data_IF_731513123602
#
_entry.id   IF_731513123602
#
_cell.length_a   1.000
_cell.length_b   1.000
_cell.length_c   1.000
_cell.angle_alpha   90.00
_cell.angle_beta   90.00
_cell.angle_gamma   90.00
#
_symmetry.space_group_name_H-M   'P 1'
#
loop_
_entity.id
_entity.type
_entity.pdbx_description
1 polymer ?
#
# COMPACT_ATOMS: atom_id res chain seq x y z
N UNK A 1 -7.20 11.94 -16.27
CA UNK A 1 -8.44 11.16 -16.27
C UNK A 1 -8.27 10.07 -17.35
N UNK A 2 -8.86 8.87 -17.03
CA UNK A 2 -8.66 7.10 -17.43
C UNK A 2 -9.47 6.90 -19.02
N UNK A 3 -8.97 6.65 -19.80
CA UNK A 3 -10.04 5.94 -20.68
C UNK A 3 -10.18 4.49 -19.87
N UNK A 4 -11.59 3.77 -21.29
CA UNK A 4 -12.29 2.91 -20.70
C UNK A 4 -11.32 1.57 -19.82
N UNK A 5 -9.88 1.50 -20.87
CA UNK A 5 -8.81 0.78 -20.52
C UNK A 5 -7.64 1.20 -19.52
N UNK A 6 -8.36 2.39 -18.75
CA UNK A 6 -7.06 2.84 -17.97
C UNK A 6 -6.02 3.54 -18.05
N UNK A 7 -6.01 3.94 -19.40
CA UNK A 7 -4.61 4.65 -20.02
C UNK A 7 -5.26 6.31 -19.86
N UNK A 8 -4.03 7.13 -19.04
CA UNK A 8 -4.20 8.47 -19.32
C UNK A 8 -4.51 9.29 -21.01
N UNK A 9 -5.85 10.04 -21.25
CA UNK A 9 -6.07 10.92 -21.90
C UNK A 9 -5.71 12.02 -22.00
N UNK A 10 -5.27 12.20 -23.24
CA UNK A 10 -4.26 13.73 -23.36
C UNK A 10 -5.21 14.56 -24.34
N UNK A 11 -4.86 16.05 -24.22
CA UNK A 11 -5.75 16.75 -24.74
C UNK A 11 -7.22 16.98 -24.19
N UNK A 12 -7.85 16.33 -23.40
CA UNK A 12 -9.15 16.69 -22.64
C UNK A 12 -9.05 17.66 -22.17
N UNK A 13 -10.31 18.71 -21.80
CA UNK A 13 -10.46 19.55 -21.19
C UNK A 13 -11.15 19.21 -19.43
N UNK A 14 -10.58 20.17 -18.47
CA UNK A 14 -10.61 20.38 -17.48
C UNK A 14 -11.12 21.53 -17.33
N UNK A 15 -12.71 21.67 -16.52
CA UNK A 15 -13.41 23.12 -15.75
C UNK A 15 -12.74 22.83 -14.70
N UNK A 16 -12.56 24.18 -13.97
CA UNK A 16 -12.67 24.44 -12.92
C UNK A 16 -13.53 25.69 -12.32
N UNK A 17 -14.04 26.07 -11.01
CA UNK A 17 -14.78 27.41 -10.95
C UNK A 17 -14.61 26.96 -9.02
N UNK A 18 -14.87 28.25 -8.67
CA UNK A 18 -15.12 28.78 -7.08
C UNK A 18 -16.01 29.30 -7.01
N UNK A 19 -17.32 29.34 -7.77
CA UNK A 19 -18.44 30.31 -7.50
C UNK A 19 -19.78 29.27 -7.00
N UNK A 20 -19.77 28.01 -6.40
CA UNK A 20 -20.57 27.29 -5.98
C UNK A 20 -21.00 26.47 -7.19
N UNK A 21 -20.97 24.84 -6.44
CA UNK A 21 -21.41 23.71 -7.16
C UNK A 21 -22.41 24.01 -8.38
N UNK A 22 -23.80 24.60 -8.10
CA UNK A 22 -24.95 25.27 -9.11
C UNK A 22 -24.71 26.30 -10.09
N UNK A 23 -23.19 26.02 -10.69
CA UNK A 23 -22.80 26.83 -11.42
C UNK A 23 -22.79 25.85 -12.70
N UNK A 24 -22.46 24.45 -12.59
CA UNK A 24 -22.23 23.53 -12.96
C UNK A 24 -23.08 23.32 -14.34
N UNK A 25 -24.71 24.02 -13.88
CA UNK A 25 -26.07 24.38 -14.19
C UNK A 25 -26.28 25.33 -15.25
N UNK A 26 -25.86 26.51 -14.50
CA UNK A 26 -25.88 27.62 -15.06
C UNK A 26 -25.48 28.25 -16.59
N UNK A 27 -26.23 28.30 -17.37
CA UNK A 27 -25.82 28.10 -19.06
C UNK A 27 -25.30 29.95 -19.32
N UNK A 28 -25.58 30.73 -18.50
CA UNK A 28 -25.19 31.90 -18.71
C UNK A 28 -24.03 32.09 -17.67
N UNK A 29 -23.14 31.21 -16.85
CA UNK A 29 -21.72 31.30 -16.38
C UNK A 29 -20.85 31.17 -17.23
N UNK A 30 -19.87 32.02 -17.04
CA UNK A 30 -18.85 32.39 -17.82
C UNK A 30 -17.38 32.17 -17.08
N UNK A 31 -17.57 31.65 -15.66
CA UNK A 31 -16.24 31.98 -14.60
C UNK A 31 -15.70 30.66 -14.71
N UNK A 32 -15.44 29.04 -15.26
CA UNK A 32 -15.01 28.36 -15.51
C UNK A 32 -13.63 28.97 -16.15
N UNK A 33 -12.47 28.50 -15.01
CA UNK A 33 -11.37 28.00 -16.00
C UNK A 33 -10.41 26.73 -16.39
N UNK A 34 -10.44 26.84 -18.07
CA UNK A 34 -10.16 25.70 -18.27
C UNK A 34 -8.91 25.61 -18.60
N UNK A 35 -8.46 24.06 -18.30
CA UNK A 35 -7.06 23.43 -18.63
C UNK A 35 -7.18 22.12 -19.15
N UNK A 36 -6.33 21.75 -19.72
CA UNK A 36 -6.21 20.71 -20.36
C UNK A 36 -5.48 19.73 -20.47
N UNK A 37 -5.30 18.23 -20.21
CA UNK A 37 -4.35 16.97 -20.03
C UNK A 37 -3.35 16.82 -20.79
N UNK A 38 -1.83 17.05 -20.40
CA UNK A 38 -1.02 17.59 -21.25
C UNK A 38 -0.29 16.43 -22.00
N UNK A 39 0.52 16.29 -23.06
CA UNK A 39 0.20 15.63 -23.61
C UNK A 39 1.60 14.54 -23.25
N UNK A 40 2.11 15.43 -22.40
CA UNK A 40 3.47 14.36 -21.68
C UNK A 40 2.82 13.40 -20.65
N UNK A 41 2.15 13.87 -19.99
CA UNK A 41 1.43 13.22 -18.67
C UNK A 41 -0.16 12.66 -18.45
N UNK A 42 -0.77 13.22 -19.22
CA UNK A 42 -2.21 13.56 -18.94
C UNK A 42 -2.93 14.04 -17.89
N UNK A 43 -1.86 15.10 -17.07
CA UNK A 43 -2.47 15.81 -16.04
C UNK A 43 -2.87 16.90 -16.32
N UNK A 44 -3.85 18.05 -15.82
CA UNK A 44 -4.18 19.34 -16.18
C UNK A 44 -4.03 19.83 -14.81
N UNK A 45 -3.80 21.31 -14.48
CA UNK A 45 -3.45 21.85 -13.48
C UNK A 45 -3.98 23.00 -13.10
N UNK A 46 -4.84 23.18 -12.07
CA UNK A 46 -5.08 24.94 -11.32
C UNK A 46 -4.04 25.37 -10.50
N UNK A 47 -3.70 26.56 -10.74
CA UNK A 47 -3.01 27.22 -9.23
C UNK A 47 -3.16 27.95 -8.71
N UNK A 48 -3.59 27.47 -7.35
CA UNK A 48 -4.31 28.32 -6.00
C UNK A 48 -3.57 29.35 -5.60
N UNK A 49 -4.19 30.53 -5.74
CA UNK A 49 -3.93 31.68 -5.32
C UNK A 49 -4.16 31.79 -3.36
N UNK A 50 -4.06 32.66 -2.85
CA UNK A 50 -4.22 33.16 -1.27
C UNK A 50 -6.25 33.49 -1.33
N UNK A 51 -6.57 34.16 -2.29
CA UNK A 51 -8.05 34.07 -2.45
C UNK A 51 -8.74 32.25 -2.26
N UNK A 52 -8.31 31.21 -2.50
CA UNK A 52 -8.56 30.03 -2.14
C UNK A 52 -8.60 29.33 -1.08
N UNK A 53 -8.04 30.49 0.01
CA UNK A 53 -8.31 29.50 1.46
C UNK A 53 -9.84 29.63 2.09
N UNK A 54 -9.78 28.64 2.78
CA UNK A 54 -10.85 28.02 3.78
C UNK A 54 -9.96 28.00 5.30
N UNK A 55 -11.36 27.51 6.20
CA UNK A 55 -10.67 26.87 7.50
C UNK A 55 -12.20 25.72 7.65
N UNK A 56 -11.55 24.66 7.70
CA UNK A 56 -11.82 23.61 7.56
C UNK A 56 -12.76 23.26 9.42
N UNK A 57 -11.59 23.99 10.33
CA UNK A 57 -12.10 24.22 11.69
C UNK A 57 -13.43 24.68 12.33
N UNK A 58 -14.13 25.41 11.22
CA UNK A 58 -15.19 26.35 10.87
C UNK A 58 -16.06 25.84 10.66
N UNK A 59 -16.58 24.80 9.56
CA UNK A 59 -16.80 23.62 8.72
C UNK A 59 -16.60 24.58 7.48
N UNK A 60 -15.73 25.61 7.15
CA UNK A 60 -15.71 26.02 6.13
C UNK A 60 -15.24 24.71 4.98
N UNK A 61 -15.51 24.80 3.82
CA UNK A 61 -15.23 24.10 2.31
C UNK A 61 -14.00 24.85 1.12
N UNK A 62 -13.22 24.16 1.17
CA UNK A 62 -12.60 25.50 -0.12
C UNK A 62 -13.65 25.52 -1.33
N UNK A 63 -13.51 26.85 -1.63
CA UNK A 63 -14.27 27.29 -2.75
C UNK A 63 -14.06 26.41 -3.98
N UNK A 64 -13.52 25.74 -4.45
CA UNK A 64 -12.53 25.32 -5.78
C UNK A 64 -13.66 24.01 -6.27
N UNK A 65 -14.55 23.70 -7.13
CA UNK A 65 -14.82 22.60 -8.17
C UNK A 65 -14.19 22.30 -9.24
N UNK A 66 -14.28 21.34 -9.68
CA UNK A 66 -13.61 21.10 -10.80
C UNK A 66 -14.34 19.29 -11.58
N UNK A 67 -14.19 19.46 -12.70
CA UNK A 67 -15.17 18.33 -13.30
C UNK A 67 -14.04 17.99 -14.64
N UNK A 68 -14.17 16.95 -15.74
CA UNK A 68 -14.11 16.97 -16.83
C UNK A 68 -15.40 17.21 -17.30
N UNK A 69 -14.97 17.59 -18.80
CA UNK A 69 -16.05 18.42 -19.38
C UNK A 69 -16.65 16.89 -19.91
N UNK A 70 -17.84 16.83 -19.75
CA UNK A 70 -18.99 15.70 -20.08
C UNK A 70 -19.84 15.04 -18.93
N UNK A 71 -20.61 14.21 -18.92
CA UNK A 71 -21.08 13.58 -17.88
C UNK A 71 -20.03 12.96 -17.23
N UNK A 72 -19.95 13.53 -15.71
CA UNK A 72 -18.29 13.29 -14.95
C UNK A 72 -19.42 13.65 -14.16
N UNK A 73 -18.70 12.70 -12.24
CA UNK A 73 -18.58 13.02 -11.01
C UNK A 73 -18.02 14.38 -10.77
N UNK A 74 -18.23 15.20 -10.03
CA UNK A 74 -18.02 16.65 -9.61
C UNK A 74 -17.13 16.65 -8.33
N UNK A 75 -15.89 17.17 -8.55
CA UNK A 75 -15.31 16.96 -6.90
C UNK A 75 -15.52 18.85 -6.46
N UNK A 76 -16.13 18.95 -5.31
CA UNK A 76 -16.20 20.21 -4.34
C UNK A 76 -15.12 20.24 -3.27
N UNK A 77 -15.08 21.38 -2.67
CA UNK A 77 -14.41 21.31 -1.27
C UNK A 77 -12.59 21.91 -1.55
N UNK A 78 -12.37 22.44 -2.88
CA UNK A 78 -10.89 22.06 -2.98
C UNK A 78 -10.08 23.48 -2.64
N UNK A 79 -9.30 23.57 -2.15
CA UNK A 79 -8.29 24.88 -1.39
C UNK A 79 -7.54 24.86 -0.94
N UNK A 80 -6.77 26.20 -0.20
CA UNK A 80 -5.40 26.06 0.87
C UNK A 80 -6.47 26.01 2.42
N UNK A 81 -6.57 24.95 3.16
CA UNK A 81 -6.72 24.84 4.13
C UNK A 81 -6.09 25.99 4.93
N UNK A 82 -6.59 26.59 5.95
CA UNK A 82 -6.00 27.78 6.62
C UNK A 82 -4.74 28.77 6.06
N UNK A 83 -4.26 28.93 4.77
CA UNK A 83 -3.37 28.84 3.88
C UNK A 83 -2.66 27.92 3.39
N UNK A 84 -2.30 26.84 4.36
CA UNK A 84 -1.33 25.57 4.15
C UNK A 84 -0.97 25.50 2.45
N UNK A 85 -0.04 25.25 2.30
CA UNK A 85 0.21 24.73 0.72
C UNK A 85 0.02 23.60 0.58
N UNK A 86 -0.75 23.18 0.23
CA UNK A 86 -1.70 21.10 -0.27
C UNK A 86 -1.92 21.38 -1.65
N UNK A 87 -1.64 20.66 -2.15
CA UNK A 87 -2.13 20.03 -3.60
C UNK A 87 -2.91 18.63 -3.35
N UNK A 88 -4.50 19.39 -4.07
CA UNK A 88 -5.41 18.16 -4.18
C UNK A 88 -5.26 17.38 -5.75
N UNK A 89 -5.15 15.92 -5.50
CA UNK A 89 -5.18 15.27 -6.64
C UNK A 89 -6.64 14.47 -6.93
N UNK A 90 -7.09 14.56 -8.03
CA UNK A 90 -8.01 13.61 -8.52
C UNK A 90 -7.98 12.86 -9.84
N UNK A 91 -8.75 11.47 -9.75
CA UNK A 91 -8.43 10.78 -11.04
C UNK A 91 -9.91 10.44 -11.40
N UNK A 92 -10.59 10.91 -12.63
CA UNK A 92 -11.97 10.18 -13.03
C UNK A 92 -11.08 9.11 -14.44
N UNK A 93 -11.64 7.55 -14.21
CA UNK A 93 -12.06 6.71 -14.74
C UNK A 93 -13.38 7.06 -15.67
N UNK A 94 -12.87 6.74 -17.01
CA UNK A 94 -14.14 6.36 -17.89
C UNK A 94 -14.53 5.11 -17.64
N UNK A 95 -16.32 5.07 -17.73
CA UNK A 95 -16.89 4.13 -17.51
C UNK A 95 -18.14 4.30 -18.78
N UNK A 96 -18.58 3.11 -19.33
CA UNK A 96 -19.87 3.49 -20.39
C UNK A 96 -21.15 3.63 -19.28
N UNK A 97 -21.77 4.49 -20.30
CA UNK A 97 -23.04 5.05 -19.67
C UNK A 97 -23.87 3.85 -19.32
N UNK A 98 -24.34 2.87 -20.12
CA UNK A 98 -25.19 1.21 -19.93
C UNK A 98 -24.41 0.61 -19.19
N UNK A 99 -23.14 0.41 -18.48
CA UNK A 99 -22.70 -0.05 -17.09
C UNK A 99 -23.33 0.38 -16.08
N UNK A 100 -24.64 1.90 -16.26
CA UNK A 100 -24.55 2.28 -14.88
C UNK A 100 -26.25 2.39 -14.50
N UNK A 101 -26.68 1.74 -16.01
CA UNK A 101 -27.96 2.34 -16.19
C UNK A 101 -28.56 0.78 -16.66
N UNK A 102 -28.37 -0.33 -15.83
CA UNK A 102 -28.59 -1.67 -15.32
C UNK A 102 -30.04 -1.50 -15.12
N UNK A 103 -31.44 -2.19 -15.11
CA UNK A 103 -32.51 -2.04 -14.54
C UNK A 103 -32.67 -2.88 -13.66
N UNK A 104 -33.29 -3.03 -12.52
CA UNK A 104 -33.27 -4.60 -11.64
C UNK A 104 -33.91 -5.64 -12.37
N UNK A 105 -32.75 -7.14 -11.60
CA UNK A 105 -33.56 -8.21 -12.57
C UNK A 105 -34.76 -8.72 -11.71
N UNK A 106 -35.38 -8.64 -12.73
CA UNK A 106 -37.02 -9.14 -12.11
C UNK A 106 -36.85 -11.06 -12.40
N UNK A 107 -37.69 -11.48 -11.64
CA UNK A 107 -36.76 -13.21 -11.35
C UNK A 107 -37.68 -14.31 -12.67
N UNK A 108 -37.34 -15.21 -13.09
CA UNK A 108 -37.42 -15.71 -14.60
C UNK A 108 -38.43 -16.68 -14.46
N UNK A 109 -39.23 -16.58 -15.55
CA UNK A 109 -40.09 -17.67 -15.77
C UNK A 109 -38.97 -18.40 -17.46
N UNK A 110 -39.13 -20.34 -17.41
CA UNK A 110 -38.21 -20.15 -18.26
C UNK A 110 -38.94 -21.27 -19.87
N UNK A 111 -38.11 -21.78 -20.45
CA UNK A 111 -39.00 -22.73 -20.94
C UNK A 111 -39.34 -22.45 -22.76
N UNK A 112 -38.53 -23.05 -23.76
CA UNK A 112 -38.69 -24.37 -23.95
C UNK A 112 -37.41 -24.62 -25.65
N UNK A 113 -36.13 -25.17 -26.29
CA UNK A 113 -35.35 -24.40 -26.76
C UNK A 113 -34.92 -25.22 -28.42
N UNK A 114 -34.09 -25.22 -29.14
CA UNK A 114 -33.53 -25.56 -29.98
C UNK A 114 -31.83 -25.77 -30.71
N UNK A 115 -31.02 -26.26 -31.07
CA UNK A 115 -29.68 -26.50 -30.49
C UNK A 115 -29.34 -27.71 -31.82
N UNK A 116 -28.21 -27.84 -32.50
CA UNK A 116 -27.05 -26.67 -32.05
C UNK A 116 -26.05 -26.36 -33.45
N UNK A 117 -25.20 -26.04 -34.20
CA UNK A 117 -23.99 -26.30 -34.03
C UNK A 117 -22.72 -25.33 -35.00
N UNK A 118 -22.17 -24.33 -34.31
CA UNK A 118 -20.47 -24.38 -33.97
C UNK A 118 -19.61 -24.98 -35.15
N UNK A 119 -18.83 -24.57 -35.48
CA UNK A 119 -18.05 -23.30 -34.42
C UNK A 119 -17.50 -22.41 -35.03
N UNK A 120 -16.88 -21.64 -34.49
CA UNK A 120 -15.58 -21.16 -33.29
C UNK A 120 -15.70 -19.88 -32.71
N UNK A 121 -15.48 -19.80 -31.36
CA UNK A 121 -15.49 -18.13 -30.62
C UNK A 121 -14.26 -17.48 -30.21
N UNK A 122 -14.09 -16.38 -30.60
CA UNK A 122 -12.97 -15.54 -30.32
C UNK A 122 -13.05 -15.42 -28.79
N UNK A 123 -12.23 -15.20 -27.67
CA UNK A 123 -12.14 -15.73 -25.98
C UNK A 123 -12.46 -14.28 -25.84
N UNK A 124 -13.24 -14.00 -24.69
CA UNK A 124 -13.87 -12.55 -24.33
C UNK A 124 -12.87 -12.33 -23.18
N UNK A 125 -12.63 -11.47 -22.63
CA UNK A 125 -11.29 -10.34 -22.20
C UNK A 125 -12.40 -11.07 -20.37
N UNK A 126 -11.34 -11.35 -19.42
CA UNK A 126 -11.39 -11.76 -18.33
C UNK A 126 -11.89 -11.19 -17.12
N UNK A 127 -13.11 -11.04 -16.83
CA UNK A 127 -13.34 -10.44 -15.13
C UNK A 127 -12.25 -9.83 -14.32
N UNK A 128 -11.60 -8.74 -13.71
CA UNK A 128 -10.89 -8.79 -12.94
C UNK A 128 -11.00 -9.76 -12.00
N UNK A 129 -9.48 -10.42 -11.54
CA UNK A 129 -9.46 -11.86 -10.90
C UNK A 129 -9.51 -11.05 -8.92
N UNK A 130 -10.18 -11.85 -8.03
CA UNK A 130 -10.05 -11.66 -7.12
C UNK A 130 -8.50 -11.68 -6.52
N UNK A 131 -8.32 -10.97 -5.53
CA UNK A 131 -7.03 -10.78 -5.11
C UNK A 131 -6.26 -12.32 -4.29
N UNK A 132 -5.92 -13.13 -5.16
CA UNK A 132 -4.86 -14.21 -4.57
C UNK A 132 -3.94 -14.15 -3.59
N UNK A 133 -3.71 -13.11 -3.86
CA UNK A 133 -2.44 -12.60 -2.48
C UNK A 133 -2.70 -11.27 -2.02
N UNK A 134 -2.34 -11.10 -0.31
CA UNK A 134 -2.44 -9.83 -0.08
C UNK A 134 -1.13 -8.62 -0.26
N UNK A 135 -1.02 -8.63 -1.20
CA UNK A 135 0.28 -7.82 -1.57
C UNK A 135 0.62 -6.41 -0.70
N UNK A 136 1.97 -6.55 0.05
CA UNK A 136 2.03 -5.04 0.91
C UNK A 136 3.22 -4.71 -0.03
N UNK A 137 3.49 -3.51 -0.16
CA UNK A 137 4.61 -2.68 -0.55
C UNK A 137 5.35 -1.71 0.90
N UNK A 138 6.40 -1.44 1.42
CA UNK A 138 6.71 -0.72 1.88
C UNK A 138 6.91 0.64 1.52
N UNK A 139 7.02 1.43 2.19
CA UNK A 139 6.66 3.05 1.96
C UNK A 139 7.98 3.64 0.80
N UNK A 140 8.74 2.96 0.86
CA UNK A 140 9.98 3.60 0.13
C UNK A 140 10.03 2.79 -1.56
N UNK A 141 9.10 1.89 -1.67
CA UNK A 141 8.77 1.19 -2.95
C UNK A 141 8.96 1.94 -3.88
N UNK A 142 7.94 3.03 -3.93
CA UNK A 142 7.54 4.09 -5.49
C UNK A 142 8.68 4.79 -5.46
N UNK A 143 9.02 5.56 -4.11
CA UNK A 143 9.72 6.47 -4.12
C UNK A 143 11.07 6.02 -4.78
N UNK A 144 11.75 5.05 -4.81
CA UNK A 144 12.78 4.77 -4.63
C UNK A 144 12.58 3.47 -6.35
N UNK A 145 11.68 3.86 -6.96
CA UNK A 145 11.56 3.68 -8.33
C UNK A 145 11.45 2.02 -8.92
N UNK A 146 11.08 1.15 -7.54
CA UNK A 146 11.12 -0.43 -7.92
C UNK A 146 9.68 -0.57 -8.29
N UNK A 147 9.90 -1.30 -9.16
CA UNK A 147 8.38 -2.34 -10.46
C UNK A 147 9.01 -3.37 -10.32
N UNK A 148 7.18 -3.93 -9.93
CA UNK A 148 7.31 -5.22 -10.13
C UNK A 148 6.98 -5.24 -11.90
N UNK A 149 7.32 -6.83 -12.58
CA UNK A 149 6.97 -6.91 -14.00
C UNK A 149 6.37 -8.10 -13.86
N UNK A 150 5.10 -7.88 -14.01
CA UNK A 150 4.01 -9.32 -14.44
C UNK A 150 4.40 -10.45 -14.96
N UNK A 151 3.71 -12.08 -14.80
CA UNK A 151 3.82 -12.58 -15.62
C UNK A 151 3.82 -12.59 -17.40
N UNK A 152 2.88 -11.15 -17.64
CA UNK A 152 2.66 -11.16 -18.93
C UNK A 152 3.38 -10.03 -19.60
N UNK A 153 3.86 -9.71 -18.83
CA UNK A 153 5.32 -8.57 -19.46
C UNK A 153 6.34 -10.06 -19.94
N UNK A 154 6.37 -10.73 -19.62
CA UNK A 154 7.99 -11.60 -19.29
C UNK A 154 7.71 -12.43 -20.84
N UNK A 155 9.10 -11.61 -21.62
CA UNK A 155 9.75 -12.59 -23.01
C UNK A 155 9.48 -14.08 -22.80
N UNK A 156 10.11 -14.86 -21.74
CA UNK A 156 10.45 -15.83 -21.97
C UNK A 156 9.14 -16.89 -21.65
N UNK A 157 7.83 -16.19 -21.73
CA UNK A 157 6.34 -16.83 -21.64
C UNK A 157 6.23 -18.06 -20.53
N UNK A 158 7.21 -17.97 -19.38
CA UNK A 158 7.04 -19.30 -18.61
C UNK A 158 6.17 -20.45 -18.12
N UNK A 159 6.55 -21.63 -18.34
CA UNK A 159 5.43 -22.72 -18.14
C UNK A 159 5.29 -22.84 -16.76
N UNK A 160 4.19 -23.70 -16.74
CA UNK A 160 4.13 -24.74 -15.39
C UNK A 160 2.87 -23.87 -14.31
N UNK A 161 2.27 -25.19 -13.64
CA UNK A 161 1.32 -25.21 -12.63
C UNK A 161 1.40 -23.93 -11.57
N UNK A 162 2.30 -23.96 -11.15
CA UNK A 162 3.03 -23.42 -10.30
C UNK A 162 3.45 -21.88 -10.44
N UNK A 163 2.96 -20.90 -9.81
CA UNK A 163 3.56 -19.50 -10.72
C UNK A 163 4.02 -18.69 -8.98
N UNK A 164 5.08 -18.03 -9.28
CA UNK A 164 5.17 -16.87 -8.07
C UNK A 164 4.89 -15.63 -8.01
N UNK A 165 3.80 -15.18 -7.54
CA UNK A 165 3.71 -13.23 -6.81
C UNK A 165 4.32 -13.02 -6.24
N UNK A 166 4.63 -11.88 -6.93
CA UNK A 166 5.46 -10.54 -5.79
C UNK A 166 4.02 -10.50 -4.47
N UNK A 167 4.70 -10.81 -3.26
CA UNK A 167 3.74 -10.92 -1.93
C UNK A 167 4.19 -9.36 -1.64
N UNK A 168 5.43 -8.87 -1.01
CA UNK A 168 5.90 -8.09 -0.17
C UNK A 168 7.55 -7.93 -0.62
N UNK A 169 7.26 -6.48 -1.05
CA UNK A 169 8.14 -5.39 -0.87
C UNK A 169 9.02 -4.92 0.22
N UNK A 170 9.64 -4.94 0.74
CA UNK A 170 10.42 -3.80 1.73
C UNK A 170 11.48 -3.26 1.50
N UNK A 171 12.36 -2.95 2.45
CA UNK A 171 14.00 -1.80 2.40
C UNK A 171 14.64 -2.57 4.37
N UNK A 172 15.82 -2.34 4.09
CA UNK A 172 16.20 -1.91 5.33
C UNK A 172 17.55 -0.83 5.10
N UNK A 173 18.05 0.19 5.82
CA UNK A 173 18.65 1.00 5.85
C UNK A 173 20.05 0.98 6.84
N UNK A 174 21.34 0.92 6.10
CA UNK A 174 22.20 1.25 7.27
C UNK A 174 22.70 0.00 7.98
N UNK A 175 21.84 -1.29 7.41
CA UNK A 175 21.45 -2.36 8.12
C UNK A 175 20.57 -2.38 8.82
N UNK A 176 20.13 -1.94 9.34
CA UNK A 176 18.78 -1.42 10.65
C UNK A 176 17.53 -1.83 9.93
N UNK A 177 17.26 -2.90 10.74
CA UNK A 177 15.85 -3.17 11.49
C UNK A 177 14.80 -2.23 12.13
N UNK A 178 15.92 -1.66 12.72
CA UNK A 178 14.62 -0.36 13.26
C UNK A 178 14.06 0.54 12.57
N UNK A 179 12.72 0.76 12.26
CA UNK A 179 11.79 1.75 11.80
C UNK A 179 12.36 3.39 11.92
N UNK A 180 12.74 4.21 11.24
CA UNK A 180 12.82 5.20 10.92
C UNK A 180 12.14 6.14 9.92
N UNK A 181 11.96 7.33 9.96
CA UNK A 181 11.81 8.18 8.75
C UNK A 181 12.85 8.12 7.79
N UNK A 182 13.49 8.04 7.72
CA UNK A 182 15.12 8.14 6.60
C UNK A 182 14.48 7.09 5.60
N UNK A 183 14.56 7.40 4.17
CA UNK A 183 14.44 7.13 3.48
C UNK A 183 15.20 5.54 3.25
N UNK A 184 14.80 4.47 2.63
CA UNK A 184 15.18 3.12 2.79
C UNK A 184 15.03 2.16 4.34
N UNK A 185 14.46 3.37 5.28
CA UNK A 185 14.22 2.54 6.44
C UNK A 185 13.07 1.33 6.57
N UNK A 186 12.62 0.49 7.20
CA UNK A 186 12.06 -1.15 7.42
C UNK A 186 10.56 -0.57 7.85
N UNK A 187 10.09 -0.49 7.36
CA UNK A 187 8.16 -0.91 7.80
C UNK A 187 8.43 -1.60 8.95
N UNK A 188 7.37 -1.45 9.94
CA UNK A 188 7.10 -2.04 11.05
C UNK A 188 6.42 -3.47 11.40
N UNK A 189 5.88 -3.23 9.70
CA UNK A 189 4.75 -4.35 9.29
C UNK A 189 5.98 -5.68 8.76
N UNK A 190 7.28 -5.06 8.29
CA UNK A 190 8.25 -5.95 7.74
C UNK A 190 8.72 -6.72 9.04
N UNK A 191 8.89 -6.08 9.79
CA UNK A 191 9.86 -6.10 10.92
C UNK A 191 9.06 -7.03 11.44
N UNK A 192 8.12 -7.07 11.83
CA UNK A 192 7.23 -7.21 12.23
C UNK A 192 7.03 -9.51 11.86
N UNK A 193 6.96 -9.04 10.68
CA UNK A 193 6.59 -10.49 10.01
C UNK A 193 8.03 -11.05 9.48
N UNK A 194 9.11 -10.30 9.29
CA UNK A 194 10.26 -11.05 8.96
C UNK A 194 11.89 -10.96 9.95
N UNK A 195 11.76 -10.13 10.86
CA UNK A 195 12.96 -9.98 11.84
C UNK A 195 12.50 -11.00 13.25
N UNK A 196 12.94 -12.52 12.84
CA UNK A 196 12.73 -13.46 13.56
C UNK A 196 13.34 -13.73 15.06
N UNK A 197 12.86 -13.88 15.92
CA UNK A 197 14.51 -14.14 17.35
C UNK A 197 15.36 -14.85 16.79
N UNK A 198 16.33 -14.34 18.04
CA UNK A 198 17.51 -15.78 17.88
C UNK A 198 17.04 -17.11 17.97
N UNK A 199 17.19 -18.08 16.92
CA UNK A 199 17.18 -19.42 17.42
C UNK A 199 15.64 -20.07 16.79
N UNK A 200 14.79 -18.73 15.89
CA UNK A 200 13.79 -19.30 15.09
C UNK A 200 14.37 -20.46 14.24
N UNK A 201 13.44 -21.31 13.77
CA UNK A 201 13.47 -21.94 12.54
C UNK A 201 13.80 -21.26 10.92
N UNK A 202 13.49 -20.04 11.17
CA UNK A 202 13.66 -19.03 10.25
C UNK A 202 14.61 -17.61 10.31
N UNK A 203 15.29 -18.05 11.32
CA UNK A 203 16.05 -16.92 11.94
C UNK A 203 16.81 -16.04 10.60
N UNK A 204 17.09 -15.26 10.44
CA UNK A 204 17.15 -15.00 9.06
C UNK A 204 18.55 -14.08 9.76
N UNK A 205 19.82 -14.63 8.73
CA UNK A 205 22.03 -14.37 9.97
C UNK A 205 21.63 -13.34 8.99
N UNK A 206 21.71 -12.88 7.95
CA UNK A 206 22.05 -11.80 7.53
C UNK A 206 21.37 -10.47 7.42
N UNK A 207 20.70 -10.63 8.63
CA UNK A 207 19.35 -9.42 9.10
C UNK A 207 20.15 -7.79 9.15
N UNK A 208 21.70 -7.92 9.81
CA UNK A 208 22.70 -6.55 9.20
C UNK A 208 22.67 -6.32 8.71
N UNK A 209 22.83 -6.93 7.39
CA UNK A 209 23.74 -6.63 5.93
C UNK A 209 22.78 -5.34 5.40
N UNK A 210 23.92 -4.46 4.57
CA UNK A 210 23.80 -3.05 4.06
C UNK A 210 24.04 -3.47 2.29
N UNK A 211 23.61 -2.61 1.60
CA UNK A 211 23.41 -2.74 0.26
C UNK A 211 23.47 -3.94 -0.54
N UNK A 212 22.45 -4.76 0.14
CA UNK A 212 21.63 -5.93 -0.44
C UNK A 212 20.63 -6.10 -1.23
N UNK A 213 20.59 -7.00 -2.78
CA UNK A 213 19.41 -7.53 -2.59
C UNK A 213 19.02 -9.23 -2.17
N UNK A 214 17.89 -8.90 -1.70
CA UNK A 214 17.48 -9.97 -0.73
C UNK A 214 16.36 -10.83 -1.25
N UNK A 215 15.64 -12.57 -1.69
CA UNK A 215 14.92 -13.02 -1.88
C UNK A 215 14.84 -13.86 -0.78
N UNK A 216 13.20 -14.21 -0.33
CA UNK A 216 12.76 -15.67 -0.52
C UNK A 216 11.35 -15.46 -1.28
N UNK A 217 10.64 -17.51 -1.20
CA UNK A 217 9.81 -17.83 -1.63
C UNK A 217 8.75 -18.51 -0.47
N UNK A 218 7.83 -17.65 -0.04
CA UNK A 218 6.50 -18.76 0.49
C UNK A 218 6.36 -19.79 -0.76
N UNK A 219 6.55 -21.16 0.20
CA UNK A 219 5.50 -22.55 -0.84
C UNK A 219 3.46 -22.40 -0.83
N UNK A 220 3.17 -23.66 -1.61
CA UNK A 220 2.03 -23.78 -1.32
C UNK A 220 1.74 -24.40 0.53
N UNK A 221 2.33 -24.43 0.79
CA UNK A 221 2.58 -24.86 2.23
C UNK A 221 2.47 -23.49 3.42
N UNK A 222 2.70 -22.43 2.94
CA UNK A 222 2.82 -21.29 3.20
C UNK A 222 4.54 -21.08 4.24
N UNK A 223 5.17 -21.79 3.99
CA UNK A 223 6.58 -22.13 4.83
C UNK A 223 7.49 -21.24 3.20
N UNK A 224 8.51 -21.30 4.24
CA UNK A 224 9.72 -20.18 3.40
C UNK A 224 10.77 -21.55 2.39
N UNK A 225 10.00 -21.63 1.31
CA UNK A 225 11.20 -22.15 0.97
C UNK A 225 12.81 -22.86 0.74
N UNK A 226 12.88 -23.95 1.14
CA UNK A 226 14.87 -23.95 1.08
C UNK A 226 15.42 -24.76 -0.24
N UNK A 227 16.91 -24.19 -0.90
CA UNK A 227 17.26 -23.88 -1.71
C UNK A 227 16.59 -23.91 -3.05
N UNK A 228 15.43 -23.17 -3.03
CA UNK A 228 14.56 -22.36 -4.22
C UNK A 228 16.11 -21.40 -4.96
N UNK A 229 15.93 -22.01 -6.18
CA UNK A 229 16.70 -20.61 -7.10
C UNK A 229 16.14 -19.62 -7.27
N UNK A 230 17.15 -18.69 -7.19
CA UNK A 230 16.77 -17.38 -7.32
C UNK A 230 18.09 -16.95 -8.29
N UNK A 231 17.54 -16.32 -9.82
CA UNK A 231 18.32 -15.29 -10.37
C UNK A 231 17.94 -13.76 -10.28
N UNK A 232 19.24 -12.98 -10.09
CA UNK A 232 19.68 -11.50 -9.92
C UNK A 232 20.29 -10.79 -11.16
N UNK A 233 20.24 -10.13 -12.13
CA UNK A 233 21.14 -9.66 -13.41
C UNK A 233 21.04 -8.43 -13.15
N UNK A 234 21.93 -7.57 -13.89
CA UNK A 234 21.87 -5.93 -13.78
C UNK A 234 21.53 -5.04 -15.16
N UNK A 235 22.00 -5.72 -16.45
CA UNK A 235 21.67 -5.78 -17.79
C UNK A 235 20.55 -4.89 -18.18
N UNK A 236 19.15 -5.01 -18.07
CA UNK A 236 18.21 -4.88 -17.77
C UNK A 236 16.85 -5.56 -18.39
N UNK A 237 15.96 -5.71 -17.91
CA UNK A 237 14.76 -6.46 -17.50
C UNK A 237 14.79 -7.43 -19.06
N UNK A 238 14.57 -6.80 -20.40
CA UNK A 238 14.95 -7.62 -21.19
C UNK A 238 15.81 -8.23 -21.84
N UNK A 239 16.83 -8.89 -21.09
CA UNK A 239 17.95 -9.89 -20.63
C UNK A 239 16.80 -11.20 -20.60
N UNK A 240 15.57 -11.12 -19.71
CA UNK A 240 15.22 -12.34 -19.25
C UNK A 240 14.68 -12.78 -20.54
N UNK A 241 14.80 -14.04 -20.91
CA UNK A 241 14.52 -15.05 -21.91
C UNK A 241 15.75 -15.05 -22.91
N UNK A 242 16.72 -13.99 -23.11
CA UNK A 242 17.63 -13.74 -23.99
C UNK A 242 18.71 -15.03 -24.37
N UNK A 243 18.55 -15.89 -24.76
CA UNK A 243 19.13 -17.18 -25.48
C UNK A 243 21.03 -17.60 -25.35
N UNK A 244 21.25 -16.08 -25.30
CA UNK A 244 22.63 -15.27 -25.56
C UNK A 244 23.34 -14.68 -24.35
N UNK A 245 21.82 -14.24 -23.38
CA UNK A 245 22.53 -13.91 -22.17
C UNK A 245 23.14 -14.75 -20.85
N UNK A 246 24.62 -14.23 -20.41
CA UNK A 246 25.18 -15.53 -19.73
C UNK A 246 25.17 -14.67 -18.33
N UNK A 247 25.24 -13.70 -17.72
CA UNK A 247 25.79 -13.15 -16.99
C UNK A 247 24.58 -12.63 -15.70
N UNK A 248 23.76 -14.11 -15.59
CA UNK A 248 23.04 -13.82 -14.36
C UNK A 248 23.78 -14.75 -13.00
N UNK A 249 23.89 -13.78 -11.90
CA UNK A 249 24.11 -14.52 -10.66
C UNK A 249 22.87 -14.97 -9.87
N UNK A 250 23.15 -16.46 -9.92
CA UNK A 250 22.76 -17.80 -9.89
C UNK A 250 22.59 -17.88 -7.72
N UNK A 251 21.57 -17.91 -7.17
CA UNK A 251 21.55 -18.30 -6.06
C UNK A 251 20.62 -19.17 -5.65
N UNK A 252 20.44 -19.66 -4.27
CA UNK A 252 19.57 -20.55 -3.33
C UNK A 252 19.40 -20.08 -2.15
N UNK A 253 18.11 -20.55 -1.85
CA UNK A 253 17.54 -19.86 -0.27
C UNK A 253 18.57 -20.63 0.75
N UNK A 254 18.58 -20.04 1.43
CA UNK A 254 19.62 -21.03 2.37
C UNK A 254 18.68 -21.86 3.53
N UNK A 255 19.45 -23.16 3.75
CA UNK A 255 18.87 -23.98 4.18
C UNK A 255 18.16 -23.58 5.30
N UNK A 256 19.08 -22.88 6.45
CA UNK A 256 18.49 -22.08 6.94
C UNK A 256 17.57 -20.93 7.36
N UNK A 257 18.23 -20.33 7.05
CA UNK A 257 16.64 -18.71 6.81
C UNK A 257 16.14 -19.03 5.94
N UNK A 258 15.87 -19.39 4.61
CA UNK A 258 14.80 -19.48 3.61
C UNK A 258 14.97 -18.14 2.82
N UNK A 259 16.23 -17.55 2.94
CA UNK A 259 16.67 -16.08 1.84
C UNK A 259 17.85 -16.40 1.08
N UNK A 260 17.64 -15.92 0.08
CA UNK A 260 19.10 -15.58 -0.82
C UNK A 260 19.26 -14.57 -1.10
N UNK A 261 20.64 -14.06 -1.50
CA UNK A 261 21.16 -12.73 -1.46
C UNK A 261 22.22 -12.54 -2.66
N UNK A 262 22.19 -11.53 -2.77
CA UNK A 262 23.33 -10.87 -3.05
C UNK A 262 23.93 -9.32 -2.61
N UNK A 263 25.27 -9.03 -2.49
CA UNK A 263 25.95 -8.00 -2.39
C UNK A 263 25.62 -6.85 -3.46
N UNK A 264 25.18 -6.15 -3.50
CA UNK A 264 25.17 -4.94 -4.45
C UNK A 264 26.63 -4.07 -4.51
N UNK A 265 27.48 -4.13 -5.65
CA UNK A 265 28.79 -3.43 -5.62
C UNK A 265 28.67 -1.97 -6.30
N UNK A 266 29.51 -1.20 -6.19
CA UNK A 266 29.76 0.33 -6.54
C UNK A 266 29.28 0.64 -7.79
N UNK A 267 29.32 0.02 -8.66
CA UNK A 267 28.22 0.09 -9.61
C UNK A 267 27.00 0.10 -9.58
N UNK A 268 26.51 -0.25 -8.43
CA UNK A 268 24.91 0.23 -8.69
C UNK A 268 24.05 1.15 -8.33
N UNK A 269 24.40 2.17 -8.41
CA UNK A 269 24.56 3.75 -8.15
C UNK A 269 23.18 4.41 -8.76
N UNK A 270 22.58 4.36 -8.83
CA UNK A 270 21.95 5.57 -8.89
C UNK A 270 20.93 6.72 -8.74
N UNK A 271 20.00 7.63 -9.09
CA UNK A 271 19.87 9.05 -8.28
C UNK A 271 18.67 9.27 -9.02
N UNK A 272 17.77 9.44 -7.81
CA UNK A 272 16.26 9.18 -8.04
C UNK A 272 15.64 10.83 -8.62
N UNK A 273 16.10 11.67 -7.99
CA UNK A 273 16.06 13.29 -8.72
C UNK A 273 16.39 13.43 -10.38
N UNK A 274 16.88 12.49 -10.93
CA UNK A 274 16.54 12.12 -12.63
C UNK A 274 15.78 11.08 -12.75
N UNK A 275 14.64 10.83 -11.62
CA UNK A 275 14.23 9.64 -12.84
C UNK A 275 14.86 7.78 -12.78
N UNK A 276 15.92 8.08 -12.78
CA UNK A 276 16.70 6.45 -12.67
C UNK A 276 16.20 5.44 -11.87
N UNK A 277 16.24 4.25 -11.61
CA UNK A 277 16.44 3.49 -10.86
C UNK A 277 17.45 2.61 -10.48
N UNK A 278 17.10 1.81 -9.26
CA UNK A 278 18.50 0.97 -9.80
C UNK A 278 18.65 -0.14 -10.78
N UNK A 279 20.11 -0.43 -11.14
CA UNK A 279 20.21 -1.71 -12.14
C UNK A 279 19.65 -2.84 -12.21
N UNK A 280 19.16 -3.51 -10.99
CA UNK A 280 19.38 -4.84 -10.55
C UNK A 280 17.89 -4.83 -11.08
N UNK A 281 17.45 -6.53 -11.55
CA UNK A 281 16.28 -7.27 -11.38
C UNK A 281 16.96 -8.74 -11.09
N UNK A 282 15.66 -9.18 -10.52
CA UNK A 282 15.93 -10.77 -9.66
C UNK A 282 14.25 -11.37 -9.60
N UNK A 283 13.83 -12.53 -9.71
CA UNK A 283 13.28 -13.38 -9.59
C UNK A 283 13.60 -15.14 -9.11
N UNK A 284 12.41 -15.37 -8.77
CA UNK A 284 13.10 -17.02 -8.47
C UNK A 284 12.57 -17.55 -9.98
N UNK A 285 13.32 -18.73 -9.84
CA UNK A 285 13.27 -19.16 -11.39
C UNK A 285 12.12 -20.07 -11.43
N UNK A 286 11.84 -20.47 -13.03
CA UNK A 286 10.39 -20.33 -13.43
C UNK A 286 9.91 -19.55 -13.54
N UNK A 287 8.37 -19.50 -13.69
CA UNK A 287 6.99 -18.76 -13.95
C UNK A 287 6.92 -17.76 -12.66
N UNK A 288 7.75 -16.00 -12.85
CA UNK A 288 7.52 -15.39 -11.41
C UNK A 288 7.45 -14.30 -11.77
N UNK A 289 7.00 -13.35 -11.30
CA UNK A 289 7.01 -12.08 -11.14
C UNK A 289 8.15 -11.53 -10.97
N UNK A 290 8.57 -10.51 -11.51
CA UNK A 290 10.11 -10.01 -11.26
C UNK A 290 10.35 -8.72 -10.87
N UNK A 291 11.25 -8.19 -9.92
CA UNK A 291 11.41 -7.17 -9.20
C UNK A 291 12.76 -6.33 -9.89
N UNK A 292 12.52 -4.95 -10.36
CA UNK A 292 13.88 -4.40 -11.04
C UNK A 292 13.45 -2.91 -10.47
N UNK A 293 14.55 -2.18 -10.24
CA UNK A 293 14.77 -0.64 -9.30
C UNK A 293 15.74 -1.34 -8.38
N UNK A 294 16.41 -2.24 -7.85
CA UNK A 294 17.06 -2.36 -6.76
C UNK A 294 18.77 -1.69 -6.93
N UNK A 295 19.96 -1.27 -6.03
CA UNK A 295 20.38 -1.00 -6.02
C UNK A 295 20.99 0.48 -4.76
N UNK A 296 21.79 1.39 -4.94
CA UNK A 296 22.51 1.94 -4.10
C UNK A 296 21.49 3.47 -4.38
N UNK A 297 20.33 3.92 -3.97
CA UNK A 297 20.54 5.14 -4.12
C UNK A 297 21.14 6.29 -3.97
N UNK A 298 21.45 7.14 -4.25
CA UNK A 298 22.69 8.13 -4.19
C UNK A 298 23.79 7.31 -3.13
N UNK A 299 23.66 6.73 -3.45
CA UNK A 299 25.15 5.60 -2.64
C UNK A 299 24.79 5.29 -1.12
N UNK A 300 22.99 5.56 -0.87
CA UNK A 300 23.19 5.11 0.44
C UNK A 300 22.67 3.80 0.69
N UNK A 301 23.20 3.17 2.14
CA UNK A 301 23.42 1.90 2.47
C UNK A 301 22.02 0.96 2.58
N UNK A 302 21.33 1.23 1.40
CA UNK A 302 19.72 0.69 1.44
C UNK A 302 19.97 -0.57 0.95
N UNK A 303 19.33 -2.20 1.69
CA UNK A 303 19.09 -3.23 1.20
C UNK A 303 17.89 -3.30 0.55
N UNK A 304 17.63 -4.12 0.09
CA UNK A 304 16.33 -4.45 -0.86
C UNK A 304 15.48 -5.64 -0.68
N UNK A 305 14.41 -6.18 -0.20
CA UNK A 305 14.11 -7.33 -0.19
C UNK A 305 12.24 -7.46 -0.81
N UNK A 306 12.77 -8.56 -1.61
CA UNK A 306 11.14 -8.74 -2.22
C UNK A 306 10.95 -10.40 -1.67
N UNK A 307 9.87 -10.79 -1.20
CA UNK A 307 9.30 -12.09 -1.06
C UNK A 307 7.97 -12.08 -1.99
N UNK A 308 8.49 -13.64 -2.47
CA UNK A 308 7.46 -14.09 -3.70
C UNK A 308 6.65 -15.45 -2.67
N UNK A 309 5.20 -15.36 -3.12
CA UNK A 309 4.47 -16.16 -3.15
C UNK A 309 4.16 -17.49 -3.77
N UNK A 310 4.29 -19.00 -3.64
CA UNK A 310 3.82 -19.65 -4.77
C UNK A 310 2.07 -19.56 -4.72
N UNK A 311 1.50 -19.75 -5.92
CA UNK A 311 -0.22 -19.64 -6.14
C UNK A 311 0.04 -20.77 -7.64
N UNK A 312 -1.03 -21.68 -7.28
CA UNK A 312 -1.32 -22.65 -8.75
C UNK A 312 -1.87 -21.11 -9.98
N UNK A 313 -1.30 -21.67 -11.13
CA UNK A 313 -1.66 -21.07 -12.72
C UNK A 313 -3.36 -21.00 -12.18
N UNK A 314 -4.07 -22.17 -12.13
CA UNK A 314 -5.37 -22.78 -11.70
C UNK A 314 -6.15 -21.02 -11.12
N UNK A 315 -5.69 -20.56 -9.88
CA UNK A 315 -6.38 -20.03 -8.90
C UNK A 315 -6.33 -18.77 -9.71
N UNK A 316 -5.72 -17.89 -10.63
CA UNK A 316 -4.97 -16.76 -10.84
C UNK A 316 -5.77 -16.46 -12.27
N UNK A 317 -6.94 -17.77 -12.40
CA UNK A 317 -8.08 -17.70 -13.84
C UNK A 317 -9.57 -17.64 -13.48
N UNK A 318 -10.49 -16.76 -13.87
CA UNK A 318 -11.37 -17.04 -13.49
C UNK A 318 -11.81 -17.95 -13.46
N UNK A 319 -12.30 -19.18 -12.32
CA UNK A 319 -11.93 -20.44 -12.87
C UNK A 319 -13.67 -20.85 -13.19
N UNK A 320 -13.62 -21.62 -13.97
CA UNK A 320 -15.26 -22.03 -14.81
C UNK A 320 -16.53 -22.18 -14.14
N UNK A 321 -17.67 -21.38 -14.04
CA UNK A 321 -18.54 -21.11 -13.58
C UNK A 321 -19.31 -22.33 -13.19
N UNK A 322 -18.80 -23.23 -12.08
CA UNK A 322 -19.35 -24.18 -11.53
C UNK A 322 -21.05 -24.13 -11.41
N UNK A 323 -22.12 -24.66 -11.78
CA UNK A 323 -23.62 -24.74 -11.96
C UNK A 323 -23.70 -24.56 -10.34
N UNK A 324 -24.26 -24.08 -9.58
CA UNK A 324 -25.16 -24.47 -8.34
C UNK A 324 -25.97 -25.57 -8.52
N UNK A 325 -25.12 -27.02 -8.18
CA UNK A 325 -25.15 -28.05 -7.46
C UNK A 325 -24.25 -28.92 -7.09
N UNK A 326 -24.89 -29.79 -6.14
CA UNK A 326 -24.04 -31.10 -5.35
C UNK A 326 -23.22 -30.40 -3.97
N UNK A 327 -23.43 -30.53 -3.14
CA UNK A 327 -22.77 -30.36 -2.05
C UNK A 327 -22.50 -31.58 -1.55
N UNK A 328 -22.06 -32.50 -2.06
CA UNK A 328 -21.04 -33.73 -1.59
C UNK A 328 -20.04 -33.53 -0.46
N UNK A 329 -20.36 -33.69 0.49
CA UNK A 329 -19.80 -33.45 1.92
C UNK A 329 -19.41 -34.97 2.02
N UNK A 330 -17.62 -34.38 1.99
CA UNK A 330 -16.51 -35.95 2.46
C UNK A 330 -16.65 -35.52 3.95
N UNK A 331 -17.22 -37.02 4.62
CA UNK A 331 -16.98 -37.10 5.89
C UNK A 331 -16.13 -37.94 6.02
N UNK A 332 -14.54 -38.21 6.73
CA UNK A 332 -13.76 -39.02 7.35
C UNK A 332 -13.83 -39.28 8.43
N UNK A 333 -14.49 -40.41 9.28
CA UNK A 333 -15.19 -40.79 10.31
C UNK A 333 -14.11 -41.68 10.79
N UNK A 334 -13.06 -41.21 11.71
CA UNK A 334 -12.45 -41.67 12.95
C UNK A 334 -12.30 -43.18 13.28
N UNK A 335 -10.97 -43.50 13.31
CA UNK A 335 -10.49 -44.90 14.23
C UNK A 335 -8.59 -44.87 13.95
N UNK A 336 -8.10 -44.54 15.13
CA UNK A 336 -8.87 -44.54 16.51
C UNK A 336 -7.53 -44.61 17.60
N UNK A 337 -7.83 -43.79 18.60
CA UNK A 337 -6.80 -43.93 19.99
C UNK A 337 -5.26 -43.05 20.11
N UNK A 338 -4.75 -43.22 21.03
CA UNK A 338 -5.23 -42.87 22.56
C UNK A 338 -4.53 -41.97 23.30
N UNK A 339 -4.34 -40.75 23.88
CA UNK A 339 -4.15 -40.40 24.77
C UNK A 339 -3.08 -39.05 24.98
N UNK A 340 -2.40 -38.17 25.45
CA UNK A 340 -2.80 -37.90 26.68
C UNK A 340 -3.54 -36.67 27.13
N UNK A 341 -3.81 -36.45 28.10
CA UNK A 341 -4.07 -34.49 28.44
C UNK A 341 -4.25 -34.93 29.74
N UNK A 342 -4.47 -33.36 30.80
CA UNK A 342 -4.70 -32.30 30.28
C UNK A 342 -3.50 -31.06 30.95
N UNK A 343 -3.36 -29.92 30.54
CA UNK A 343 -3.86 -29.16 31.73
C UNK A 343 -3.96 -27.40 31.38
N UNK A 344 -5.24 -26.75 32.06
CA UNK A 344 -5.84 -25.71 31.52
C UNK A 344 -5.00 -24.48 31.87
N UNK A 345 -4.20 -23.31 31.21
CA UNK A 345 -4.17 -22.22 31.96
C UNK A 345 -5.01 -21.03 31.26
N UNK A 346 -5.87 -20.76 30.94
CA UNK A 346 -6.82 -19.81 30.07
C UNK A 346 -6.65 -18.47 30.14
N UNK A 347 -6.61 -18.25 29.26
CA UNK A 347 -6.06 -16.56 28.76
C UNK A 347 -8.11 -16.05 27.81
N UNK A 348 -8.70 -14.98 28.39
CA UNK A 348 -9.78 -14.63 28.35
C UNK A 348 -9.66 -14.50 26.97
N UNK A 349 -11.03 -14.77 26.15
CA UNK A 349 -11.32 -14.73 24.48
C UNK A 349 -11.22 -13.30 24.95
N UNK A 350 -10.35 -12.47 23.30
CA UNK A 350 -10.64 -11.30 23.16
C UNK A 350 -12.09 -10.61 22.61
N UNK A 351 -12.83 -10.48 23.41
CA UNK A 351 -14.31 -10.01 22.75
C UNK A 351 -14.37 -9.44 21.86
N UNK A 352 -14.64 -9.14 20.73
CA UNK A 352 -14.90 -8.35 19.63
C UNK A 352 -15.71 -7.30 20.32
N UNK A 353 -15.35 -5.92 20.92
CA UNK A 353 -15.80 -5.03 21.13
C UNK A 353 -16.64 -3.91 20.46
N UNK A 354 -17.53 -3.89 20.15
CA UNK A 354 -17.83 -2.68 19.35
C UNK A 354 -16.94 -1.25 19.84
N UNK A 355 -16.97 -0.79 18.07
CA UNK A 355 -16.13 0.17 18.43
C UNK A 355 -16.64 1.77 18.24
N UNK A 356 -17.93 1.78 18.16
CA UNK A 356 -18.84 2.56 18.63
C UNK A 356 -18.89 2.91 20.22
N UNK A 357 -18.41 2.19 21.20
CA UNK A 357 -18.24 2.50 22.66
C UNK A 357 -17.78 3.11 23.02
N UNK A 358 -17.55 4.05 24.03
CA UNK A 358 -16.59 5.50 24.65
C UNK A 358 -15.49 4.45 24.77
N UNK A 359 -15.41 2.97 25.58
CA UNK A 359 -13.89 2.48 25.60
C UNK A 359 -13.70 1.81 24.29
N UNK A 360 -14.26 1.63 23.37
CA UNK A 360 -13.70 1.57 21.98
C UNK A 360 -12.84 2.44 21.24
N UNK A 361 -13.45 3.82 21.22
CA UNK A 361 -13.75 5.16 20.47
C UNK A 361 -12.01 5.42 21.63
N UNK A 362 -11.98 5.33 23.13
CA UNK A 362 -10.50 5.53 23.55
C UNK A 362 -9.65 4.69 23.05
N UNK A 363 -9.77 3.68 22.93
CA UNK A 363 -8.84 2.43 22.25
C UNK A 363 -8.40 2.95 20.63
N UNK A 364 -9.21 3.36 19.83
CA UNK A 364 -8.63 3.99 18.50
C UNK A 364 -7.80 5.30 18.79
N UNK A 365 -8.21 6.34 19.78
CA UNK A 365 -7.27 7.40 19.95
C UNK A 365 -5.99 7.04 20.25
N UNK A 366 -6.23 6.11 21.82
CA UNK A 366 -4.57 5.31 21.65
C UNK A 366 -3.70 4.96 20.61
N UNK A 367 -4.21 4.27 19.70
CA UNK A 367 -3.77 3.61 18.77
C UNK A 367 -3.66 4.82 17.49
N UNK A 368 -4.33 5.87 17.70
CA UNK A 368 -3.85 7.27 16.44
C UNK A 368 -2.40 7.81 17.80
N UNK A 369 -2.60 8.26 18.72
CA UNK A 369 -1.49 8.69 19.21
C UNK A 369 -0.36 7.90 19.49
N UNK A 370 -0.20 6.47 19.55
CA UNK A 370 1.17 5.83 19.65
C UNK A 370 1.77 5.36 18.24
N UNK A 371 0.78 5.93 16.99
CA UNK A 371 1.19 6.12 15.66
C UNK A 371 2.54 7.21 15.72
N UNK A 372 2.15 8.09 16.38
CA UNK A 372 2.70 9.27 16.43
C UNK A 372 3.71 9.38 17.55
N UNK A 373 4.29 8.40 18.21
CA UNK A 373 4.93 7.92 19.29
C UNK A 373 5.03 9.47 20.39
N UNK A 374 3.67 8.85 20.71
CA UNK A 374 3.25 9.80 22.12
C UNK A 374 2.28 9.28 22.40
N UNK A 375 2.37 8.93 23.50
CA UNK A 375 1.64 8.27 24.90
C UNK A 375 0.22 8.87 25.01
N UNK A 376 -0.85 8.56 24.71
CA UNK A 376 -2.09 8.77 24.87
C UNK A 376 -2.55 8.55 26.80
N UNK A 377 -2.27 10.37 27.38
CA UNK A 377 -2.52 9.94 28.98
C UNK A 377 -3.94 10.91 28.64
N UNK A 378 -4.99 10.54 28.78
CA UNK A 378 -5.81 11.74 28.62
C UNK A 378 -6.57 12.50 29.44
N UNK A 379 -5.60 11.87 30.66
CA UNK A 379 -6.70 11.80 32.52
C UNK A 379 -5.38 13.63 32.74
N UNK A 380 -4.17 13.35 31.76
CA UNK A 380 -2.75 14.42 32.55
C UNK A 380 -3.39 15.94 32.75
N UNK A 381 -3.51 16.24 34.01
CA UNK A 381 -3.51 17.53 33.61
C UNK A 381 -2.95 18.46 32.87
N UNK A 382 -1.63 18.51 32.02
CA UNK A 382 -1.21 19.06 30.63
C UNK A 382 -2.42 19.15 29.96
N UNK A 383 -2.46 17.73 29.31
CA UNK A 383 -3.95 17.38 28.17
C UNK A 383 -5.11 17.67 28.79
N UNK A 384 -5.22 18.00 29.64
CA UNK A 384 -6.94 18.41 29.96
C UNK A 384 -6.67 20.39 29.82
N UNK A 385 -5.32 20.40 30.26
CA UNK A 385 -5.60 22.21 30.19
C UNK A 385 -5.12 22.28 28.92
N UNK A 386 -4.80 21.71 28.06
CA UNK A 386 -4.37 22.27 26.35
C UNK A 386 -5.53 21.58 26.08
N UNK A 387 -6.12 20.79 26.56
CA UNK A 387 -7.66 20.95 25.56
C UNK A 387 -8.58 21.93 26.06
N UNK A 388 -8.94 22.17 27.08
CA UNK A 388 -9.81 23.75 27.62
C UNK A 388 -9.11 24.88 26.95
N UNK A 389 -7.64 25.25 26.81
CA UNK A 389 -7.16 25.94 26.15
C UNK A 389 -7.15 25.77 24.12
N UNK A 390 -7.77 24.60 23.96
CA UNK A 390 -7.64 24.44 22.83
C UNK A 390 -6.12 24.41 21.61
N UNK A 391 -5.19 24.49 22.44
CA UNK A 391 -3.84 24.46 21.91
C UNK A 391 -3.25 23.51 20.96
N UNK A 392 -4.47 22.17 20.65
CA UNK A 392 -4.75 21.49 19.46
C UNK A 392 -3.91 19.97 19.82
N UNK A 393 -3.05 19.16 18.98
CA UNK A 393 -2.71 17.98 19.37
C UNK A 393 -1.26 18.37 20.06
N UNK A 394 -1.11 16.90 21.22
CA UNK A 394 0.43 16.98 21.68
C UNK A 394 1.34 16.79 20.05
N UNK A 395 2.31 17.23 20.38
CA UNK A 395 3.41 17.22 19.71
C UNK A 395 4.85 16.17 19.86
N UNK A 396 5.13 16.39 21.24
CA UNK A 396 5.87 15.46 22.15
C UNK A 396 5.34 14.36 23.17
N UNK A 397 6.02 13.91 23.98
CA UNK A 397 5.77 13.00 25.11
C UNK A 397 5.59 13.57 26.12
N UNK A 398 5.27 13.85 27.23
CA UNK A 398 5.76 14.13 28.36
C UNK A 398 7.30 14.08 28.68
N UNK A 399 7.62 15.35 29.07
CA UNK A 399 9.22 15.35 29.51
C UNK A 399 9.42 16.34 31.18
N UNK A 400 10.65 16.06 31.48
CA UNK A 400 10.79 16.86 32.93
C UNK A 400 12.00 17.78 32.71
N UNK A 401 11.66 19.25 33.04
CA UNK A 401 13.31 20.33 32.60
C UNK A 401 13.21 20.24 34.51
N UNK A 402 13.99 20.64 34.63
CA UNK A 402 14.28 21.34 35.81
C UNK A 402 13.43 20.58 36.92
N UNK A 403 12.37 21.28 37.79
CA UNK A 403 11.07 21.20 38.42
C UNK A 403 10.01 21.38 38.04
N UNK A 404 9.89 21.16 36.71
CA UNK A 404 8.90 21.06 35.86
C UNK A 404 8.43 19.94 35.24
N UNK A 405 7.25 19.50 35.20
CA UNK A 405 6.76 18.59 34.27
C UNK A 405 6.10 19.35 32.88
N UNK A 406 6.62 19.15 31.56
CA UNK A 406 5.73 19.82 30.22
C UNK A 406 5.58 19.19 29.16
N UNK A 407 4.65 19.40 28.47
CA UNK A 407 4.67 18.70 26.78
C UNK A 407 4.22 19.90 26.19
N UNK A 408 5.04 19.58 25.01
CA UNK A 408 4.57 20.31 23.53
C UNK A 408 3.27 20.02 22.91
N UNK A 409 2.65 20.79 22.93
CA UNK A 409 1.08 20.55 21.90
C UNK A 409 1.31 21.81 20.68
N UNK A 410 0.74 21.74 19.34
CA UNK A 410 0.70 22.76 18.24
C UNK A 410 0.53 24.03 18.56
N UNK A 411 -0.47 24.80 19.64
CA UNK A 411 -0.33 25.74 20.38
C UNK A 411 0.75 26.25 21.01
N UNK A 412 1.79 25.55 21.53
CA UNK A 412 2.44 26.10 22.63
C UNK A 412 3.00 24.82 23.18
N UNK A 413 3.99 25.19 24.45
CA UNK A 413 4.08 24.02 25.40
C UNK A 413 3.79 24.30 26.70
N UNK A 414 2.95 23.43 27.06
CA UNK A 414 1.78 23.22 28.35
C UNK A 414 3.02 22.97 29.58
N UNK A 415 2.69 23.34 30.82
CA UNK A 415 3.82 22.68 31.83
C UNK A 415 3.37 23.02 33.37
N UNK A 416 3.61 22.27 34.47
CA UNK A 416 3.66 22.79 35.80
C UNK A 416 4.63 22.27 36.64
N UNK A 417 4.88 22.85 37.56
CA UNK A 417 5.55 22.28 39.04
C UNK A 417 5.22 20.77 38.91
N UNK A 418 6.09 19.77 39.56
CA UNK A 418 5.79 18.69 39.69
C UNK A 418 5.05 18.33 40.82
N UNK A 419 5.64 19.52 41.90
CA UNK A 419 5.26 19.02 43.11
C UNK A 419 3.78 19.93 43.20
N UNK A 420 3.32 21.01 42.33
CA UNK A 420 2.04 21.39 42.10
C UNK A 420 1.54 21.01 40.55
N UNK A 421 1.04 19.89 40.11
CA UNK A 421 0.92 19.72 38.96
C UNK A 421 -0.50 20.11 38.81
N UNK A 422 -1.60 20.37 39.57
CA UNK A 422 -2.49 21.83 39.00
C UNK A 422 -2.35 22.81 38.78
N UNK A 423 -1.00 23.69 38.89
CA UNK A 423 -1.05 25.15 38.78
C UNK A 423 -0.14 24.65 37.59
N UNK A 424 -1.09 24.10 36.33
CA UNK A 424 -0.61 24.18 34.91
C UNK A 424 -0.75 25.58 34.30
N UNK A 425 0.03 25.62 33.07
CA UNK A 425 0.31 27.19 32.44
C UNK A 425 0.60 26.75 31.19
N UNK A 426 0.85 27.46 30.15
CA UNK A 426 1.44 27.50 28.71
C UNK A 426 2.24 28.61 28.21
N UNK A 427 3.22 28.75 27.51
CA UNK A 427 4.19 29.21 26.58
C UNK A 427 4.00 29.24 25.38
N UNK A 428 4.53 29.91 24.18
CA UNK A 428 4.62 29.76 23.17
C UNK A 428 5.76 28.77 22.61
N UNK A 429 6.05 28.33 21.73
CA UNK A 429 7.28 28.16 20.84
C UNK A 429 8.07 29.07 20.72
#
# INVERSE_FOLDING_TARGET
MLDLEGNPIKNHEIIFWSDGFERLGDPSYTGFVRERTKESSGWANLFMGPSSSFVPERGESGPWCWAPVGAAEVVCGGGLPANHHVSTFVVWQAVRRTDLEQPPVEPEEPVEPEKPVEPEKPTEPEKPTTPVITRRLGDWVEYLNVRIRTLNERSDQPQGDIVYLVKDIFTTRDGSWEPTTNVGSVNQWARDTYLKPWGAPDYFDDAGADHHLFAAVIGLDGQLMRDKEIIFWSDGFEKLGDPAYRDYVVRQTKTHSGWANIITGPGSNFVLERGESGPWCWAPTGAAEVVCGGGMPARQHVSFFVVWQAVRRSDLQPGPTRPPGDYTIFLPVVGGGRGIAPNDAALPPANTADAHTLTGLALVRAAAWNRLGIEYQPDSPLAEYARRNALGMPVTQQFLVGQLVAQGFQGGIVYAPIDERDNVRHMSW
#
